data_IF_514023121957
#
_entry.id   IF_514023121957
#
_cell.length_a   1.000
_cell.length_b   1.000
_cell.length_c   1.000
_cell.angle_alpha   90.00
_cell.angle_beta   90.00
_cell.angle_gamma   90.00
#
_symmetry.space_group_name_H-M   'P 1'
#
loop_
_entity.id
_entity.type
_entity.pdbx_description
1 polymer ?
#
# COMPACT_ATOMS: atom_id res chain seq x y z
N UNK A 1 13.21 5.25 7.30
CA UNK A 1 13.72 4.55 6.54
C UNK A 1 13.95 5.45 5.46
N UNK A 2 15.14 4.79 4.74
CA UNK A 2 15.48 5.78 3.91
C UNK A 2 14.99 5.43 1.90
N UNK A 3 13.58 6.62 1.70
CA UNK A 3 13.23 6.01 0.54
C UNK A 3 14.58 6.28 -0.78
N UNK A 4 15.71 6.69 -0.36
CA UNK A 4 16.55 6.67 -1.44
C UNK A 4 17.31 5.50 -1.88
N UNK A 5 16.96 4.69 -0.78
CA UNK A 5 17.27 3.40 -1.13
C UNK A 5 16.56 2.61 -2.32
N UNK A 6 15.60 2.86 -2.34
CA UNK A 6 14.40 2.71 -3.60
C UNK A 6 14.62 3.63 -4.89
N UNK A 7 15.35 4.53 -4.96
CA UNK A 7 15.38 5.46 -5.97
C UNK A 7 14.49 6.57 -6.12
N UNK A 8 13.41 6.50 -4.79
CA UNK A 8 12.52 8.16 -5.02
C UNK A 8 13.23 9.13 -3.82
N UNK A 9 12.86 10.06 -4.99
CA UNK A 9 13.26 11.07 -3.94
C UNK A 9 12.17 11.51 -3.18
N UNK A 10 12.07 12.57 -1.86
CA UNK A 10 11.68 12.58 -1.05
C UNK A 10 10.22 13.57 -1.44
N UNK A 11 9.56 13.68 -0.57
CA UNK A 11 8.54 14.49 -0.90
C UNK A 11 9.00 16.00 -0.45
N UNK A 12 7.76 17.14 -1.72
CA UNK A 12 8.75 18.39 -0.73
C UNK A 12 8.08 18.78 0.75
N UNK A 13 8.63 19.43 1.16
CA UNK A 13 8.52 19.65 3.25
C UNK A 13 6.52 19.80 3.24
N UNK A 14 5.70 20.55 2.63
CA UNK A 14 4.67 20.80 2.61
C UNK A 14 3.89 19.85 2.53
N UNK A 15 4.35 18.98 1.41
CA UNK A 15 3.47 17.58 1.20
C UNK A 15 4.09 16.62 1.95
N UNK A 16 5.35 16.46 2.89
CA UNK A 16 5.75 15.64 3.79
C UNK A 16 5.04 15.70 5.11
N UNK A 17 4.19 16.92 4.97
CA UNK A 17 3.64 17.14 6.28
C UNK A 17 1.78 16.98 6.46
N UNK A 18 1.46 16.74 4.85
CA UNK A 18 0.19 15.89 4.75
C UNK A 18 0.56 14.47 4.74
N UNK A 19 1.18 13.96 4.29
CA UNK A 19 1.55 12.35 4.59
C UNK A 19 1.79 12.10 6.16
N UNK A 20 2.44 12.90 6.74
CA UNK A 20 2.74 12.59 7.91
C UNK A 20 1.29 12.63 9.20
N UNK A 21 0.62 13.77 8.74
CA UNK A 21 -1.13 13.82 9.32
C UNK A 21 -1.62 12.98 9.28
N UNK A 22 -1.88 12.52 7.90
CA UNK A 22 -2.59 11.26 7.57
C UNK A 22 -2.42 9.48 8.01
N UNK A 23 -0.70 9.56 7.95
CA UNK A 23 -0.26 8.32 8.27
C UNK A 23 -0.32 8.56 10.35
N UNK A 24 -0.62 9.09 10.58
CA UNK A 24 -0.44 9.61 12.27
C UNK A 24 -2.06 8.91 12.58
N UNK A 25 -3.08 9.88 11.98
CA UNK A 25 -4.31 9.30 11.57
C UNK A 25 -4.63 7.87 11.52
N UNK A 26 -4.73 7.26 10.47
CA UNK A 26 -4.56 5.89 10.28
C UNK A 26 -3.95 4.90 11.14
N UNK A 27 -2.75 5.64 11.92
CA UNK A 27 -1.99 4.46 12.94
C UNK A 27 -2.87 4.91 14.03
N UNK A 28 -2.95 6.30 14.46
CA UNK A 28 -4.17 6.22 15.91
C UNK A 28 -5.56 5.32 15.74
N UNK A 29 -6.13 5.34 14.57
CA UNK A 29 -7.67 5.18 14.34
C UNK A 29 -7.84 3.63 13.93
N UNK A 30 -7.05 2.54 13.93
CA UNK A 30 -6.66 1.68 13.49
C UNK A 30 -6.00 0.33 13.80
N UNK A 31 -5.84 -0.76 13.20
CA UNK A 31 -5.08 -2.09 13.72
C UNK A 31 -3.46 -1.92 12.98
N UNK A 32 -3.33 -0.27 11.60
CA UNK A 32 -2.39 -0.58 11.13
C UNK A 32 -1.10 -0.83 11.46
N UNK A 33 -1.00 -0.55 12.70
CA UNK A 33 0.69 -0.52 13.54
C UNK A 33 0.43 -2.19 13.89
N UNK A 34 -0.95 -3.26 13.96
CA UNK A 34 -0.23 -4.72 13.92
C UNK A 34 0.31 -5.31 12.55
N UNK A 35 0.29 -4.55 11.47
CA UNK A 35 0.75 -5.02 10.15
C UNK A 35 2.42 -5.27 10.28
N UNK A 36 2.94 -4.86 11.41
CA UNK A 36 4.63 -4.94 11.55
C UNK A 36 4.75 -6.45 12.41
N UNK A 37 3.77 -7.27 11.98
CA UNK A 37 4.16 -8.40 12.61
C UNK A 37 3.96 -9.69 11.30
N UNK A 38 3.65 -8.51 10.17
CA UNK A 38 3.18 -9.75 9.05
C UNK A 38 4.77 -9.46 7.62
N UNK A 39 5.00 -10.32 7.11
CA UNK A 39 6.24 -10.33 5.87
C UNK A 39 5.45 -9.93 5.00
N UNK A 40 5.71 -8.75 3.74
CA UNK A 40 5.17 -8.96 2.58
C UNK A 40 6.35 -9.51 1.35
N UNK A 41 7.93 -8.82 1.43
CA UNK A 41 8.29 -9.08 0.54
C UNK A 41 10.01 -8.35 1.02
N UNK A 42 11.00 -10.04 0.54
CA UNK A 42 11.75 -10.60 1.43
C UNK A 42 12.15 -10.24 3.12
N UNK A 43 12.33 -9.13 3.70
CA UNK A 43 12.61 -8.93 5.23
C UNK A 43 11.61 -7.48 5.25
N UNK A 44 10.73 -7.11 4.25
CA UNK A 44 10.29 -6.34 4.50
C UNK A 44 8.71 -6.44 5.07
N UNK A 45 8.21 -5.60 6.16
CA UNK A 45 6.41 -5.80 6.73
C UNK A 45 5.68 -5.29 6.04
N UNK A 46 4.59 -6.05 6.00
CA UNK A 46 3.30 -5.13 4.96
C UNK A 46 3.35 -3.65 5.58
N UNK A 47 3.53 -3.35 6.92
CA UNK A 47 3.56 -2.27 7.69
C UNK A 47 4.65 -0.90 6.33
N UNK A 48 5.86 -1.56 6.32
CA UNK A 48 6.55 -1.14 5.91
C UNK A 48 6.18 -0.54 4.24
N UNK A 49 5.60 -1.74 3.63
CA UNK A 49 5.99 -1.90 2.25
C UNK A 49 3.97 -0.57 1.91
N UNK A 50 3.22 -0.72 3.04
CA UNK A 50 2.00 0.09 2.67
C UNK A 50 2.41 1.60 2.44
N UNK A 51 3.36 1.88 3.52
CA UNK A 51 4.15 3.08 3.73
C UNK A 51 5.27 3.53 2.59
N UNK A 52 5.79 2.99 2.00
CA UNK A 52 6.75 3.13 0.87
C UNK A 52 5.58 3.39 -0.21
N UNK A 53 4.50 2.62 -0.41
CA UNK A 53 4.16 2.60 -1.51
C UNK A 53 3.08 4.07 -1.72
N UNK A 54 2.81 4.11 -0.22
CA UNK A 54 1.83 5.63 -0.20
C UNK A 54 2.99 6.73 -0.65
N UNK A 55 4.03 7.06 0.34
CA UNK A 55 4.68 7.65 -0.26
C UNK A 55 5.39 8.20 -1.87
N UNK A 56 5.32 7.09 -2.05
CA UNK A 56 5.93 6.95 -3.67
C UNK A 56 4.58 7.25 -4.77
N UNK A 57 3.35 6.78 -4.18
CA UNK A 57 1.84 7.21 -4.95
C UNK A 57 2.29 8.93 -4.82
N UNK A 58 2.29 9.17 -4.05
CA UNK A 58 2.18 10.45 -3.70
C UNK A 58 2.93 11.47 -4.56
N UNK A 59 4.63 10.89 -4.05
CA UNK A 59 5.22 11.34 -5.00
C UNK A 59 5.42 11.60 -6.81
N UNK A 60 4.49 10.42 -7.39
CA UNK A 60 4.42 10.10 -8.55
C UNK A 60 3.49 11.11 -9.28
N UNK A 61 2.23 11.19 -8.02
CA UNK A 61 1.46 12.80 -8.34
C UNK A 61 1.89 13.70 -8.21
N UNK A 62 2.90 13.79 -7.61
CA UNK A 62 3.40 15.61 -7.47
C UNK A 62 4.15 15.89 -8.89
N UNK A 63 5.37 14.83 -8.77
CA UNK A 63 6.36 14.61 -10.16
C UNK A 63 5.75 14.67 -11.28
N UNK A 64 4.90 14.14 -11.53
CA UNK A 64 4.03 14.45 -12.87
C UNK A 64 2.79 15.76 -12.92
N UNK A 65 2.85 16.38 -11.49
CA UNK A 65 1.53 17.13 -11.65
C UNK A 65 0.12 16.59 -12.03
N UNK A 66 -0.41 15.34 -11.78
CA UNK A 66 -1.61 14.37 -11.91
C UNK A 66 -2.23 15.10 -10.68
N UNK A 67 -3.72 15.93 -10.96
CA UNK A 67 -4.78 16.28 -10.37
C UNK A 67 -5.13 15.09 -9.79
N UNK A 68 -5.00 14.60 -8.52
CA UNK A 68 -5.51 13.69 -7.54
C UNK A 68 -6.69 14.40 -6.39
N UNK A 69 -7.44 13.93 -5.89
CA UNK A 69 -7.72 13.61 -4.30
C UNK A 69 -6.53 13.31 -3.33
N UNK A 70 -5.85 14.31 -3.25
CA UNK A 70 -4.18 13.74 -2.37
C UNK A 70 -4.56 13.04 -0.97
N UNK A 71 -5.76 13.31 0.12
CA UNK A 71 -6.19 12.30 0.87
C UNK A 71 -6.87 10.98 0.47
N UNK A 72 -7.45 11.03 -0.19
CA UNK A 72 -7.77 9.56 -1.47
C UNK A 72 -6.30 9.06 -1.51
N UNK A 73 -6.09 9.52 -1.94
CA UNK A 73 -4.70 8.91 -2.68
C UNK A 73 -3.65 8.06 -1.36
N UNK A 74 -3.35 8.95 -0.07
CA UNK A 74 -2.38 8.74 0.49
C UNK A 74 -3.33 7.36 1.71
N UNK A 75 -4.33 7.83 1.92
CA UNK A 75 -5.13 6.91 2.75
C UNK A 75 -5.38 5.48 1.80
N UNK A 76 -5.82 5.85 0.72
CA UNK A 76 -6.33 4.39 0.36
C UNK A 76 -4.65 3.60 -0.40
N UNK A 77 -3.62 4.03 -0.38
CA UNK A 77 -2.33 3.65 -0.45
C UNK A 77 -1.71 3.25 0.63
N UNK A 78 -1.98 4.23 1.93
CA UNK A 78 -2.17 3.07 3.04
C UNK A 78 -2.46 1.77 3.49
N UNK A 79 -4.05 1.78 3.22
CA UNK A 79 -5.02 0.94 3.31
C UNK A 79 -5.17 -0.25 1.87
N UNK A 80 -3.96 -0.57 0.38
CA UNK A 80 -4.64 -1.11 0.13
C UNK A 80 -3.82 -2.85 0.44
N UNK A 81 -3.26 -2.69 1.47
CA UNK A 81 -2.74 -4.10 1.61
C UNK A 81 -3.48 -4.76 3.56
N UNK A 82 -4.05 -3.63 3.65
CA UNK A 82 -4.77 -3.70 4.76
C UNK A 82 -5.59 -4.96 5.42
N UNK A 83 -4.88 -6.46 4.99
CA UNK A 83 -5.63 -7.37 5.29
C UNK A 83 -5.50 -8.18 6.66
N UNK A 84 -4.45 -7.50 7.47
CA UNK A 84 -4.23 -7.79 8.55
C UNK A 84 -4.12 -9.54 9.36
N UNK A 85 -3.75 -10.57 8.52
CA UNK A 85 -2.73 -11.89 8.87
C UNK A 85 -1.64 -12.02 8.05
N UNK A 86 -0.90 -12.73 8.09
CA UNK A 86 0.06 -13.74 7.75
C UNK A 86 -0.01 -14.41 6.67
N UNK A 87 0.20 -13.96 5.29
CA UNK A 87 0.01 -15.10 4.07
C UNK A 87 1.08 -15.83 3.78
N UNK A 88 2.36 -15.90 4.35
CA UNK A 88 2.43 -17.39 4.11
C UNK A 88 2.30 -18.30 5.10
N UNK A 89 2.15 -17.95 5.92
CA UNK A 89 1.48 -19.58 6.50
C UNK A 89 0.69 -20.25 5.34
N UNK A 90 0.99 -21.64 5.48
CA UNK A 90 -0.19 -23.05 5.04
C UNK A 90 -1.35 -22.77 4.75
N UNK A 91 -1.77 -22.73 4.25
CA UNK A 91 -3.32 -22.48 4.20
C UNK A 91 -3.93 -22.30 2.45
N UNK A 92 -5.16 -23.00 2.37
CA UNK A 92 -5.78 -23.53 0.81
C UNK A 92 -5.76 -21.69 0.42
N UNK A 93 -6.63 -20.57 1.75
CA UNK A 93 -7.04 -19.44 1.21
C UNK A 93 -5.63 -18.79 1.13
N UNK A 94 -4.67 -19.25 1.68
CA UNK A 94 -3.60 -17.92 1.01
C UNK A 94 -2.69 -18.37 -0.15
N UNK A 95 -2.88 -19.77 -0.23
CA UNK A 95 -2.33 -20.08 -1.90
C UNK A 95 -3.00 -18.75 -3.20
N UNK A 96 -3.83 -18.44 -2.90
CA UNK A 96 -4.76 -17.52 -4.19
C UNK A 96 -4.53 -16.27 -3.61
N UNK A 97 -3.97 -15.61 -2.52
CA UNK A 97 -4.18 -14.77 -1.73
C UNK A 97 -3.98 -12.92 -2.54
N UNK A 98 -2.78 -13.66 -3.81
CA UNK A 98 -2.88 -12.49 -4.65
C UNK A 98 -3.85 -11.95 -5.41
N UNK A 99 -4.76 -13.24 -5.59
CA UNK A 99 -6.52 -12.70 -6.07
C UNK A 99 -7.72 -12.46 -4.74
N UNK A 100 -7.17 -12.25 -4.00
CA UNK A 100 -8.21 -12.38 -3.00
C UNK A 100 -7.85 -11.58 -1.79
N UNK A 101 -6.27 -10.75 -1.34
CA UNK A 101 -6.58 -9.85 -0.87
C UNK A 101 -7.06 -8.65 -0.81
N UNK A 102 -6.92 -7.90 -1.99
CA UNK A 102 -7.65 -6.77 -2.39
C UNK A 102 -9.08 -6.83 -1.67
N UNK A 103 -9.97 -7.66 -2.09
CA UNK A 103 -11.45 -7.62 -0.73
C UNK A 103 -11.07 -8.01 0.45
N UNK A 104 -10.11 -8.60 1.09
CA UNK A 104 -10.16 -8.64 2.58
C UNK A 104 -9.58 -7.58 2.88
N UNK A 105 -8.44 -6.82 2.31
CA UNK A 105 -8.05 -5.65 2.90
C UNK A 105 -9.32 -4.30 3.09
N UNK A 106 -9.65 -4.43 1.54
CA UNK A 106 -11.34 -3.65 1.67
C UNK A 106 -12.09 -3.92 2.69
N UNK A 107 -12.57 -5.10 3.25
CA UNK A 107 -13.43 -5.60 4.01
C UNK A 107 -12.88 -5.26 5.23
N UNK A 108 -11.56 -5.34 5.97
CA UNK A 108 -10.78 -4.90 7.12
C UNK A 108 -10.90 -3.59 6.81
N UNK A 109 -10.44 -2.60 6.11
CA UNK A 109 -10.27 -1.14 5.95
C UNK A 109 -11.61 -0.78 6.09
N UNK A 110 -13.39 -1.14 6.01
CA UNK A 110 -14.41 -0.92 6.27
C UNK A 110 -14.99 -1.07 8.09
N UNK A 111 -14.00 -2.03 8.62
CA UNK A 111 -14.54 -2.40 9.66
C UNK A 111 -14.10 -0.93 10.87
N UNK A 112 -12.75 -0.50 10.60
CA UNK A 112 -12.38 0.58 10.93
C UNK A 112 -12.25 2.18 10.74
N UNK A 113 -12.61 2.03 9.22
CA UNK A 113 -12.86 3.27 8.39
C UNK A 113 -14.42 3.44 7.31
N UNK A 114 -14.98 4.68 7.65
CA UNK A 114 -15.45 5.03 6.47
C UNK A 114 -14.73 5.35 4.98
N UNK A 115 -14.79 4.88 4.35
CA UNK A 115 -14.53 4.61 3.06
C UNK A 115 -14.87 5.33 1.43
N UNK A 116 -14.06 6.60 0.83
CA UNK A 116 -14.48 7.05 -0.19
C UNK A 116 -14.55 6.01 -0.98
N UNK A 117 -15.46 6.95 -2.24
CA UNK A 117 -15.57 6.04 -3.67
C UNK A 117 -14.03 6.05 -3.95
N UNK A 118 -13.02 6.71 -4.01
CA UNK A 118 -11.75 6.98 -4.57
C UNK A 118 -10.82 5.92 -3.70
N UNK A 119 -11.22 5.70 -2.56
CA UNK A 119 -10.15 4.78 -1.47
C UNK A 119 -10.64 3.18 -1.93
N UNK A 120 -12.34 3.18 -2.29
CA UNK A 120 -12.60 1.93 -2.31
C UNK A 120 -11.70 1.33 -3.51
N UNK A 121 -11.79 2.03 -4.75
CA UNK A 121 -11.80 2.08 -6.00
C UNK A 121 -10.62 1.31 -6.13
N UNK A 122 -9.09 2.37 -5.41
CA UNK A 122 -7.98 1.53 -4.68
C UNK A 122 -7.88 0.72 -4.55
N UNK A 123 -8.13 0.41 -3.29
CA UNK A 123 -7.89 -0.84 -2.26
C UNK A 123 -8.62 -2.31 -2.96
N UNK A 124 -9.83 -1.60 -3.85
CA UNK A 124 -10.51 -3.47 -4.23
C UNK A 124 -9.73 -3.52 -5.87
N UNK A 125 -8.61 -2.59 -6.59
CA UNK A 125 -7.91 -2.61 -8.19
C UNK A 125 -6.45 -3.01 -7.86
N UNK A 126 -6.35 -2.80 -6.93
CA UNK A 126 -4.52 -2.23 -7.28
C UNK A 126 -3.58 -3.44 -7.37
N UNK A 127 -4.14 -4.76 -7.55
CA UNK A 127 -4.01 -5.69 -7.56
C UNK A 127 -3.37 -6.11 -9.84
N UNK A 128 -4.47 -5.22 -10.44
CA UNK A 128 -4.11 -5.16 -11.67
C UNK A 128 -2.64 -4.75 -12.20
N UNK A 129 -2.00 -5.92 -13.42
CA UNK A 129 -3.45 -6.43 -13.93
C UNK A 129 -3.09 -7.71 -13.81
N UNK A 130 -2.72 -8.26 -12.25
CA UNK A 130 -3.02 -9.66 -11.73
C UNK A 130 -4.43 -9.69 -11.79
N UNK A 131 -4.91 -9.07 -11.13
CA UNK A 131 -7.03 -9.02 -10.72
C UNK A 131 -7.54 -8.47 -12.55
N UNK A 132 -8.56 -8.90 -12.96
CA UNK A 132 -8.74 -8.66 -14.25
C UNK A 132 -9.61 -7.28 -14.16
N UNK A 133 -10.00 -6.48 -13.01
CA UNK A 133 -10.42 -5.54 -13.50
C UNK A 133 -9.80 -4.31 -12.57
N UNK A 134 -9.43 -3.11 -13.92
CA UNK A 134 -8.12 -2.15 -13.39
C UNK A 134 -9.07 -1.09 -12.62
N UNK A 135 -8.52 -0.37 -12.49
CA UNK A 135 -8.55 0.70 -11.36
C UNK A 135 -9.23 2.28 -11.96
N UNK A 136 -10.74 2.34 -12.05
CA UNK A 136 -11.40 3.30 -12.37
C UNK A 136 -11.41 4.94 -11.74
N UNK A 137 -10.34 4.72 -11.13
CA UNK A 137 -9.36 6.25 -10.56
C UNK A 137 -8.37 6.49 -10.88
N UNK A 138 -7.93 8.09 -10.94
CA UNK A 138 -6.13 8.18 -11.17
C UNK A 138 -5.45 7.60 -10.64
N UNK A 139 -5.74 7.77 -8.55
CA UNK A 139 -5.10 7.38 -7.64
C UNK A 139 -5.00 5.61 -7.59
N UNK A 140 -6.28 5.05 -8.40
CA UNK A 140 -5.69 3.82 -7.93
C UNK A 140 -5.30 3.18 -9.41
N UNK A 141 -5.01 3.86 -9.97
CA UNK A 141 -3.87 3.63 -11.27
C UNK A 141 -2.23 4.14 -10.90
N UNK A 142 -2.25 5.31 -10.07
CA UNK A 142 -0.94 5.75 -9.61
C UNK A 142 -0.19 4.73 -8.36
N UNK A 143 -1.26 3.80 -7.68
CA UNK A 143 -1.29 3.02 -6.71
C UNK A 143 -0.98 1.59 -7.16
N UNK A 144 -1.30 1.41 -8.51
CA UNK A 144 -1.06 0.38 -9.22
C UNK A 144 0.56 -0.06 -9.60
N UNK A 145 1.01 1.18 -10.32
CA UNK A 145 2.05 1.64 -10.49
C UNK A 145 2.99 1.57 -9.13
N UNK A 146 2.51 2.53 -8.11
CA UNK A 146 3.41 2.28 -6.74
C UNK A 146 3.87 1.45 -6.37
N UNK A 147 2.92 0.40 -5.74
CA UNK A 147 3.01 -1.00 -5.62
C UNK A 147 4.14 -1.51 -6.17
N UNK A 148 3.78 -2.10 -7.46
CA UNK A 148 5.22 -2.81 -8.07
C UNK A 148 6.59 -2.69 -8.07
N UNK A 149 6.74 -0.94 -8.46
CA UNK A 149 7.70 -0.32 -7.95
C UNK A 149 8.06 -0.29 -6.33
N UNK A 150 7.48 -0.64 -5.77
CA UNK A 150 8.45 -0.95 -4.11
C UNK A 150 7.92 -2.49 -4.30
N UNK A 151 7.31 -3.04 -4.53
CA UNK A 151 7.37 -4.61 -4.32
C UNK A 151 8.56 -5.29 -5.16
N UNK A 152 9.02 -4.73 -6.47
CA UNK A 152 9.70 -5.26 -7.19
C UNK A 152 11.24 -4.67 -5.99
N UNK A 153 11.30 -3.19 -5.97
CA UNK A 153 12.39 -2.80 -5.43
C UNK A 153 12.90 -3.34 -4.01
N UNK A 154 11.51 -3.87 -2.98
CA UNK A 154 11.95 -4.24 -2.11
C UNK A 154 12.62 -6.04 -2.16
N UNK A 155 11.75 -6.76 -3.22
CA UNK A 155 12.06 -7.95 -3.39
C UNK A 155 13.63 -8.30 -3.96
N UNK A 156 14.13 -7.35 -4.23
CA UNK A 156 15.47 -7.11 -4.84
C UNK A 156 16.52 -6.71 -4.08
N UNK A 157 16.27 -6.23 -3.21
CA UNK A 157 16.91 -5.27 -2.25
C UNK A 157 16.84 -6.64 -0.77
N UNK A 158 15.71 -6.54 -0.68
CA UNK A 158 15.28 -7.89 0.97
C UNK A 158 16.14 -8.72 0.57
N UNK A 159 16.68 -9.04 2.04
CA UNK A 159 16.99 -10.87 1.98
C UNK A 159 16.16 -11.79 1.84
N UNK A 160 16.40 -13.12 1.02
CA UNK A 160 15.54 -13.85 1.33
C UNK A 160 14.89 -14.40 2.59
N UNK A 161 13.60 -14.11 2.95
CA UNK A 161 13.34 -14.86 4.59
C UNK A 161 13.88 -16.59 4.24
N UNK A 162 14.60 -16.71 5.03
CA UNK A 162 15.36 -18.53 5.15
C UNK A 162 14.20 -19.12 4.69
N UNK A 163 14.89 -20.59 3.94
CA UNK A 163 14.00 -21.46 3.77
C UNK A 163 13.94 -22.48 5.00
N UNK A 164 12.72 -22.12 5.56
CA UNK A 164 12.94 -23.87 6.70
C UNK A 164 12.08 -24.85 5.88
#
# INVERSE_FOLDING_TARGET
MNLDNIGIKRLPHDKEKIFRRILSEIRLDSRFDSMTNFIQHGDTTVREHCIHVAETAYFIAIKFGIDVDEEALIRGALLHDYFLYDWHEKSAANMIHGFTHPRKAYNKAKEDFVLSRVEADMIIHHMFPLTPNHPKTKEGAILCIADKLCATGETIRGKLPWRV
#
